data_IF_202712339225
#
_entry.id   IF_202712339225
#
_cell.length_a   1.000
_cell.length_b   1.000
_cell.length_c   1.000
_cell.angle_alpha   90.00
_cell.angle_beta   90.00
_cell.angle_gamma   90.00
#
_symmetry.space_group_name_H-M   'P 1'
#
loop_
_entity.id
_entity.type
_entity.pdbx_description
1 polymer ?
#
# COMPACT_ATOMS: atom_id res chain seq x y z
N UNK A 1 -41.88 -27.34 21.40
CA UNK A 1 -41.25 -26.37 20.96
C UNK A 1 -40.09 -26.08 21.21
N UNK A 2 -39.44 -26.96 20.02
CA UNK A 2 -38.06 -26.83 19.36
C UNK A 2 -37.87 -26.49 18.30
N UNK A 3 -38.24 -26.14 17.10
CA UNK A 3 -38.58 -25.85 16.07
C UNK A 3 -38.68 -24.04 15.76
N UNK A 4 -38.75 -23.00 16.99
CA UNK A 4 -38.53 -21.78 16.30
C UNK A 4 -37.55 -21.26 16.65
N UNK A 5 -35.95 -22.12 17.15
CA UNK A 5 -34.40 -21.45 17.10
C UNK A 5 -34.10 -21.43 15.90
N UNK A 6 -33.88 -22.77 15.39
CA UNK A 6 -33.69 -22.78 14.05
C UNK A 6 -33.38 -21.64 13.25
N UNK A 7 -35.08 -21.14 12.90
CA UNK A 7 -35.55 -20.03 12.43
C UNK A 7 -34.61 -18.56 12.31
N UNK A 8 -34.77 -18.31 14.05
CA UNK A 8 -33.98 -16.69 13.96
C UNK A 8 -32.43 -16.60 13.63
N UNK A 9 -31.87 -17.68 14.14
CA UNK A 9 -30.22 -18.16 13.17
C UNK A 9 -30.22 -18.29 11.92
N UNK A 10 -31.32 -18.04 11.42
CA UNK A 10 -31.41 -18.37 9.60
C UNK A 10 -31.39 -16.80 8.96
N UNK A 11 -31.65 -16.24 9.79
CA UNK A 11 -31.68 -14.69 8.64
C UNK A 11 -30.77 -13.63 9.53
N UNK A 12 -29.68 -13.92 10.44
CA UNK A 12 -28.68 -13.55 10.64
C UNK A 12 -27.23 -13.60 9.80
N UNK A 13 -27.33 -15.05 8.83
CA UNK A 13 -26.00 -15.42 8.77
C UNK A 13 -25.54 -14.63 7.15
N UNK A 14 -24.94 -14.81 7.01
CA UNK A 14 -24.23 -14.41 5.68
C UNK A 14 -24.85 -14.71 4.62
N UNK A 15 -24.62 -16.14 4.41
CA UNK A 15 -25.55 -17.08 3.42
C UNK A 15 -26.98 -16.46 2.99
N UNK A 16 -27.65 -15.76 4.14
CA UNK A 16 -29.04 -15.14 3.78
C UNK A 16 -29.01 -14.00 3.19
N UNK A 17 -28.18 -13.12 3.85
CA UNK A 17 -27.41 -11.64 3.05
C UNK A 17 -26.97 -11.73 1.93
N UNK A 18 -25.79 -12.74 1.08
CA UNK A 18 -26.24 -12.74 0.66
C UNK A 18 -27.13 -13.15 -0.84
N UNK A 19 -28.03 -13.94 -0.64
CA UNK A 19 -29.12 -14.46 -1.36
C UNK A 19 -29.27 -13.07 -2.37
N UNK A 20 -29.88 -12.28 -1.90
CA UNK A 20 -30.09 -10.61 -2.30
C UNK A 20 -28.51 -10.00 -2.64
N UNK A 21 -27.89 -9.79 -1.51
CA UNK A 21 -26.62 -9.24 -1.96
C UNK A 21 -25.93 -9.29 -2.61
N UNK A 22 -25.32 -10.52 -2.86
CA UNK A 22 -24.46 -11.71 -3.80
C UNK A 22 -25.41 -11.77 -5.44
N UNK A 23 -26.00 -10.77 -5.86
CA UNK A 23 -26.78 -10.27 -6.99
C UNK A 23 -25.93 -9.03 -7.42
N UNK A 24 -25.36 -9.55 -8.59
CA UNK A 24 -24.46 -8.32 -9.80
C UNK A 24 -25.40 -7.13 -10.02
N UNK A 25 -27.07 -7.67 -9.96
CA UNK A 25 -27.77 -6.45 -10.22
C UNK A 25 -28.43 -5.35 -9.55
N UNK A 26 -28.01 -5.81 -8.23
CA UNK A 26 -28.90 -5.64 -6.92
C UNK A 26 -27.83 -3.96 -6.15
N UNK A 27 -28.62 -2.83 -6.92
CA UNK A 27 -28.58 -1.27 -6.42
C UNK A 27 -30.32 -0.32 -6.68
N UNK A 28 -29.95 0.30 -5.89
CA UNK A 28 -31.33 1.41 -5.86
C UNK A 28 -30.86 2.48 -6.43
N UNK A 29 -31.49 3.48 -6.65
CA UNK A 29 -31.26 4.30 -7.27
C UNK A 29 -31.74 6.09 -5.85
N UNK A 30 -30.75 6.32 -5.55
CA UNK A 30 -30.86 7.37 -4.38
C UNK A 30 -31.87 8.62 -4.82
N UNK A 31 -32.72 8.64 -4.24
CA UNK A 31 -33.87 9.86 -4.32
C UNK A 31 -33.40 11.16 -4.34
N UNK A 32 -31.86 11.27 -3.31
CA UNK A 32 -31.45 12.78 -3.14
C UNK A 32 -30.54 13.08 -4.38
N UNK A 33 -29.75 12.34 -4.34
CA UNK A 33 -28.43 12.30 -5.40
C UNK A 33 -28.85 12.11 -7.05
N UNK A 34 -29.83 10.88 -7.02
CA UNK A 34 -30.04 10.61 -8.63
C UNK A 34 -29.32 9.30 -8.76
N UNK A 35 -28.05 8.98 -8.37
CA UNK A 35 -26.90 8.01 -8.44
C UNK A 35 -27.55 7.12 -8.29
N UNK A 36 -26.85 5.65 -8.96
CA UNK A 36 -27.19 4.25 -8.91
C UNK A 36 -26.26 4.05 -7.45
N UNK A 37 -26.48 3.31 -6.65
CA UNK A 37 -25.70 2.81 -5.23
C UNK A 37 -26.13 1.24 -5.25
N UNK A 38 -24.69 0.80 -5.63
CA UNK A 38 -24.67 -0.32 -6.13
C UNK A 38 -24.39 -0.95 -4.65
N UNK A 39 -25.10 -2.36 -4.37
CA UNK A 39 -25.23 -3.06 -3.07
C UNK A 39 -24.85 -4.40 -3.16
N UNK A 40 -24.54 -5.02 -4.58
CA UNK A 40 -23.58 -6.18 -4.59
C UNK A 40 -22.52 -6.24 -3.28
N UNK A 41 -22.41 -7.47 -3.00
CA UNK A 41 -21.39 -7.62 -2.37
C UNK A 41 -20.64 -9.45 -3.08
N UNK A 42 -19.63 -9.20 -3.61
CA UNK A 42 -18.53 -10.43 -4.27
C UNK A 42 -18.32 -11.79 -3.35
N UNK A 43 -19.68 -12.75 -3.02
CA UNK A 43 -19.25 -13.52 -2.33
C UNK A 43 -17.73 -14.27 -2.25
N UNK A 44 -17.07 -14.25 -3.58
CA UNK A 44 -16.12 -14.89 -3.74
C UNK A 44 -14.65 -14.49 -3.11
N UNK A 45 -14.90 -12.68 -3.08
CA UNK A 45 -13.85 -11.72 -2.44
C UNK A 45 -14.19 -11.59 -1.02
N UNK A 46 -15.37 -11.50 -0.51
CA UNK A 46 -15.74 -11.46 0.69
C UNK A 46 -15.20 -12.91 1.33
N UNK A 47 -14.97 -14.27 0.88
CA UNK A 47 -14.49 -15.23 1.54
C UNK A 47 -13.19 -15.11 1.57
N UNK A 48 -12.55 -14.39 0.60
CA UNK A 48 -10.94 -14.01 0.72
C UNK A 48 -10.62 -13.15 1.67
N UNK A 49 -11.39 -11.91 2.44
CA UNK A 49 -11.53 -10.84 2.78
C UNK A 49 -10.66 -11.61 4.46
N UNK A 50 -10.15 -10.26 4.93
CA UNK A 50 -9.52 -10.51 6.25
C UNK A 50 -10.92 -10.36 7.00
N UNK A 51 -12.08 -10.24 7.12
CA UNK A 51 -13.59 -10.34 7.71
C UNK A 51 -14.74 -11.60 7.07
N UNK A 52 -13.63 -12.48 6.76
CA UNK A 52 -14.40 -12.91 5.99
C UNK A 52 -15.12 -14.52 7.08
N UNK A 53 -14.56 -14.73 8.60
CA UNK A 53 -15.27 -15.18 9.49
C UNK A 53 -16.54 -14.23 10.77
N UNK A 54 -16.97 -13.32 10.13
CA UNK A 54 -17.19 -12.23 10.79
C UNK A 54 -18.68 -12.70 10.09
N UNK A 55 -20.25 -12.60 10.66
CA UNK A 55 -21.18 -12.18 9.63
C UNK A 55 -21.67 -10.81 9.36
N UNK A 56 -22.36 -11.00 8.21
CA UNK A 56 -22.72 -9.64 8.10
C UNK A 56 -23.04 -8.69 9.10
N UNK A 57 -24.10 -9.40 10.15
CA UNK A 57 -24.71 -8.71 10.67
C UNK A 57 -23.92 -8.03 12.31
N UNK A 58 -22.86 -9.02 12.25
CA UNK A 58 -21.25 -8.02 12.99
C UNK A 58 -21.19 -6.79 12.67
N UNK A 59 -21.12 -6.54 11.96
CA UNK A 59 -20.88 -4.92 11.06
C UNK A 59 -22.31 -4.19 11.10
N UNK A 60 -23.67 -4.73 10.49
CA UNK A 60 -24.64 -4.21 9.63
C UNK A 60 -25.48 -4.50 10.99
N UNK A 61 -25.52 -4.20 12.58
CA UNK A 61 -26.63 -4.23 13.17
C UNK A 61 -27.87 -4.08 13.64
N UNK A 62 -28.29 -2.91 12.18
CA UNK A 62 -29.40 -2.51 12.45
C UNK A 62 -30.65 -3.94 11.84
N UNK A 63 -32.54 -3.37 12.19
CA UNK A 63 -32.86 -4.68 12.00
C UNK A 63 -33.07 -4.72 10.51
N UNK A 64 -31.90 -6.08 9.57
CA UNK A 64 -32.43 -6.40 8.74
C UNK A 64 -33.24 -7.54 8.51
N UNK A 65 -33.85 -8.47 9.34
CA UNK A 65 -34.58 -9.74 9.45
C UNK A 65 -35.86 -9.53 8.70
N UNK A 66 -36.34 -8.39 8.19
CA UNK A 66 -37.44 -8.15 7.41
C UNK A 66 -37.30 -7.44 5.92
N UNK A 67 -38.06 -7.72 5.08
CA UNK A 67 -37.59 -7.09 3.73
C UNK A 67 -39.36 -5.95 3.63
N UNK A 68 -38.98 -5.17 2.88
CA UNK A 68 -38.06 -4.25 2.67
C UNK A 68 -37.45 -3.82 3.94
N UNK A 69 -36.07 -3.68 4.17
CA UNK A 69 -35.32 -3.43 5.36
C UNK A 69 -35.08 -1.82 5.57
N UNK A 70 -35.40 -1.29 6.43
CA UNK A 70 -35.26 0.02 6.98
C UNK A 70 -34.52 1.04 6.48
N UNK A 71 -34.30 2.51 5.70
CA UNK A 71 -33.17 2.86 5.34
C UNK A 71 -32.37 3.92 6.60
N UNK A 72 -31.46 2.81 7.09
CA UNK A 72 -30.77 3.29 8.06
C UNK A 72 -29.46 3.77 7.75
N UNK A 73 -29.17 4.76 7.97
CA UNK A 73 -27.55 5.10 7.48
C UNK A 73 -26.55 4.65 9.00
N UNK A 74 -26.22 2.97 8.86
CA UNK A 74 -25.05 2.91 9.92
C UNK A 74 -23.81 3.62 9.97
N UNK A 75 -23.86 4.09 11.01
CA UNK A 75 -22.20 4.39 11.34
C UNK A 75 -21.21 3.25 11.46
N UNK A 76 -20.57 2.84 10.79
CA UNK A 76 -19.59 1.79 11.37
C UNK A 76 -18.24 2.01 11.08
N UNK A 77 -17.56 2.03 11.88
CA UNK A 77 -15.83 2.21 12.36
C UNK A 77 -15.49 1.26 12.40
N UNK A 78 -14.36 0.95 12.13
CA UNK A 78 -13.21 0.16 12.23
C UNK A 78 -12.44 0.02 13.63
N UNK A 79 -13.01 1.15 14.52
CA UNK A 79 -12.39 1.08 16.37
C UNK A 79 -13.52 0.44 16.90
N UNK A 80 -14.61 0.15 16.61
CA UNK A 80 -15.31 -0.51 17.11
C UNK A 80 -14.71 -1.77 17.97
N UNK A 81 -14.12 -2.48 16.96
CA UNK A 81 -13.56 -3.73 17.39
C UNK A 81 -11.91 -3.51 17.24
N UNK A 82 -11.49 -2.82 16.82
CA UNK A 82 -9.69 -2.84 16.89
C UNK A 82 -8.90 -1.70 17.76
N UNK A 83 -10.03 -1.29 18.50
CA UNK A 83 -9.05 -0.51 19.22
C UNK A 83 -8.74 -0.96 20.48
N UNK A 84 -10.09 -1.85 21.61
CA UNK A 84 -9.42 -3.14 22.54
C UNK A 84 -9.20 -4.10 22.70
N UNK A 85 -8.95 -4.66 21.95
CA UNK A 85 -8.47 -6.04 21.42
C UNK A 85 -7.47 -6.10 21.52
N UNK A 86 -6.25 -7.32 22.30
CA UNK A 86 -4.85 -6.88 22.74
C UNK A 86 -4.12 -8.11 21.07
N UNK A 87 -5.19 -8.80 20.43
CA UNK A 87 -4.53 -9.11 19.21
C UNK A 87 -4.92 -8.35 17.92
N UNK A 88 -5.53 -7.01 17.93
CA UNK A 88 -5.75 -6.29 17.19
C UNK A 88 -4.88 -4.71 17.80
N UNK A 89 -4.55 -4.83 19.03
CA UNK A 89 -3.07 -3.35 18.96
C UNK A 89 -2.43 -3.34 18.19
N UNK A 90 -1.51 -4.34 17.85
CA UNK A 90 -0.30 -4.52 17.39
C UNK A 90 -0.39 -3.99 15.93
N UNK A 91 -1.56 -3.88 15.35
CA UNK A 91 -1.76 -3.32 14.11
C UNK A 91 -2.07 -1.65 14.20
N UNK A 92 -1.78 -1.52 14.79
CA UNK A 92 -1.76 0.66 14.87
C UNK A 92 -3.22 1.02 14.38
N UNK A 93 -4.20 0.51 14.69
CA UNK A 93 -5.49 0.98 14.00
C UNK A 93 -5.69 2.16 14.54
N UNK A 94 -5.40 2.35 15.79
CA UNK A 94 -5.78 4.22 16.61
C UNK A 94 -4.95 4.77 16.17
N UNK A 95 -3.25 4.65 15.73
CA UNK A 95 -2.32 5.73 14.79
C UNK A 95 -3.02 5.89 13.64
N UNK A 96 -3.29 4.54 12.52
CA UNK A 96 -4.03 4.68 11.68
C UNK A 96 -5.14 6.11 11.25
N UNK A 97 -5.73 6.12 11.94
CA UNK A 97 -6.84 6.39 12.47
C UNK A 97 -6.50 7.92 12.75
N UNK A 98 -5.47 8.25 13.87
CA UNK A 98 -5.14 9.60 14.21
C UNK A 98 -4.30 10.25 12.73
N UNK A 99 -3.53 9.46 12.02
CA UNK A 99 -3.31 9.62 10.92
C UNK A 99 -4.09 10.14 9.67
N UNK A 100 -4.56 9.03 9.57
CA UNK A 100 -5.98 9.77 8.47
C UNK A 100 -6.77 10.50 8.82
N UNK A 101 -7.02 11.13 9.54
CA UNK A 101 -7.59 13.07 10.29
C UNK A 101 -6.79 13.87 10.13
N UNK A 102 -5.57 13.21 10.26
CA UNK A 102 -4.43 14.54 9.85
C UNK A 102 -4.35 14.36 7.85
N UNK A 103 -5.16 13.60 7.19
CA UNK A 103 -4.97 13.89 5.84
C UNK A 103 -5.40 15.15 5.14
N UNK A 104 -5.19 15.29 4.21
CA UNK A 104 -6.26 16.11 2.74
C UNK A 104 -7.51 15.39 2.98
N UNK A 105 -7.51 13.93 2.90
CA UNK A 105 -8.45 13.19 2.48
C UNK A 105 -9.67 13.13 3.54
N UNK A 106 -9.24 13.22 4.64
CA UNK A 106 -10.34 13.75 5.70
C UNK A 106 -10.84 15.13 6.28
N UNK A 107 -10.49 16.08 5.82
CA UNK A 107 -10.69 17.28 5.21
C UNK A 107 -11.76 17.59 4.11
N UNK A 108 -11.86 16.97 3.57
CA UNK A 108 -13.32 16.38 2.28
C UNK A 108 -14.02 15.63 2.74
N UNK A 109 -14.14 15.29 4.18
CA UNK A 109 -14.96 13.95 4.21
C UNK A 109 -15.34 13.06 4.04
N UNK A 110 -14.25 12.33 3.37
CA UNK A 110 -13.65 10.81 3.40
C UNK A 110 -13.76 9.82 4.27
N UNK A 111 -14.10 8.50 4.11
CA UNK A 111 -13.93 7.75 5.46
C UNK A 111 -12.87 6.29 5.30
N UNK A 112 -12.55 6.06 6.27
CA UNK A 112 -11.59 4.94 5.76
C UNK A 112 -12.32 3.91 4.47
N UNK A 113 -13.47 4.19 4.70
CA UNK A 113 -14.71 3.15 3.58
C UNK A 113 -14.36 3.75 2.21
N UNK A 114 -13.76 5.05 1.92
CA UNK A 114 -13.92 5.09 0.94
C UNK A 114 -12.54 4.78 -0.18
N UNK A 115 -11.69 4.71 0.69
CA UNK A 115 -10.37 3.88 0.65
C UNK A 115 -10.20 2.14 0.43
N UNK A 116 -10.65 1.68 1.72
CA UNK A 116 -10.69 0.34 1.76
C UNK A 116 -12.50 -0.33 1.70
N UNK A 117 -12.74 -1.09 0.77
CA UNK A 117 -13.56 -1.79 0.84
C UNK A 117 -13.91 -3.09 1.90
N UNK A 118 -14.91 -2.84 3.45
CA UNK A 118 -14.44 -4.04 4.33
C UNK A 118 -15.08 -5.52 3.76
N UNK A 119 -15.46 -5.19 2.52
CA UNK A 119 -15.97 -6.84 2.25
C UNK A 119 -14.82 -7.09 1.06
N UNK A 120 -13.86 -6.60 0.72
CA UNK A 120 -12.86 -7.02 0.19
C UNK A 120 -11.44 -7.11 0.71
N UNK A 121 -11.21 -6.46 1.82
CA UNK A 121 -10.08 -5.83 2.31
C UNK A 121 -9.18 -6.96 2.60
N UNK A 122 -8.16 -7.16 2.48
CA UNK A 122 -6.87 -7.83 2.78
C UNK A 122 -5.43 -7.00 2.97
N UNK A 123 -4.95 -7.71 4.46
CA UNK A 123 -3.94 -6.69 5.12
C UNK A 123 -2.02 -6.81 4.01
N UNK A 124 -2.62 -7.94 3.17
CA UNK A 124 -1.12 -7.62 2.39
C UNK A 124 -1.38 -8.98 1.32
N UNK A 125 -0.20 -9.00 0.51
CA UNK A 125 -0.39 -9.95 -1.09
C UNK A 125 1.35 -10.24 -0.69
N UNK A 126 1.68 -11.73 -1.09
CA UNK A 126 3.00 -11.74 -1.49
C UNK A 126 3.86 -11.45 -2.75
N UNK A 127 3.28 -10.79 -3.20
CA UNK A 127 3.86 -10.07 -4.77
C UNK A 127 3.85 -8.57 -4.21
N UNK A 128 5.29 -8.09 -4.88
CA UNK A 128 5.49 -6.70 -4.43
C UNK A 128 4.87 -5.60 -5.53
N UNK A 129 4.76 -6.50 -6.64
CA UNK A 129 4.09 -5.82 -7.94
C UNK A 129 2.46 -5.57 -7.39
N UNK A 130 1.88 -6.92 -7.23
CA UNK A 130 0.49 -7.05 -6.83
C UNK A 130 -0.21 -5.99 -5.69
N UNK A 131 0.98 -6.01 -4.57
CA UNK A 131 0.38 -5.04 -3.57
C UNK A 131 0.74 -3.52 -4.69
N UNK A 132 1.40 -3.15 -5.18
CA UNK A 132 1.47 -2.07 -5.90
C UNK A 132 0.46 -1.20 -6.93
N UNK A 133 -0.04 -2.59 -7.36
CA UNK A 133 -0.79 -2.55 -8.16
C UNK A 133 -2.21 -1.62 -7.77
N UNK A 134 -2.65 -2.98 -6.63
CA UNK A 134 -3.86 -3.05 -5.56
C UNK A 134 -4.36 -1.46 -5.26
N UNK A 135 -2.86 -1.09 -4.58
CA UNK A 135 -3.19 0.01 -3.64
C UNK A 135 -3.22 1.32 -4.68
N UNK A 136 -2.38 1.26 -5.31
CA UNK A 136 -2.52 2.54 -6.60
C UNK A 136 -3.71 2.69 -7.76
N UNK A 137 -4.73 1.45 -7.50
CA UNK A 137 -6.21 1.09 -8.08
C UNK A 137 -6.97 1.76 -7.51
N UNK A 138 -7.00 1.98 -5.64
CA UNK A 138 -7.82 2.89 -4.59
C UNK A 138 -7.67 3.91 -5.28
N UNK A 139 -6.11 4.75 -5.30
CA UNK A 139 -5.92 5.92 -5.50
C UNK A 139 -7.29 6.45 -6.84
N UNK A 140 -6.92 5.21 -8.02
CA UNK A 140 -6.97 5.96 -9.17
C UNK A 140 -8.85 5.94 -9.72
N UNK A 141 -9.60 5.27 -8.14
CA UNK A 141 -11.07 5.13 -8.77
C UNK A 141 -11.70 6.58 -8.44
N UNK A 142 -10.50 7.61 -8.38
CA UNK A 142 -11.12 9.12 -7.27
C UNK A 142 -9.92 9.75 -8.90
N UNK A 143 -8.70 9.54 -8.85
CA UNK A 143 -7.76 10.15 -9.54
C UNK A 143 -7.23 9.92 -10.71
N UNK A 144 -7.78 8.92 -11.40
CA UNK A 144 -7.69 8.67 -13.25
C UNK A 144 -8.24 9.59 -14.35
N UNK A 145 -8.21 10.58 -13.53
CA UNK A 145 -8.23 11.73 -14.83
C UNK A 145 -6.89 12.10 -15.57
N UNK A 146 -7.02 12.83 -16.93
CA UNK A 146 -5.77 13.56 -17.40
C UNK A 146 -5.17 14.74 -16.17
N UNK A 147 -5.61 15.28 -15.08
CA UNK A 147 -4.95 16.01 -14.58
C UNK A 147 -3.73 14.92 -13.44
N UNK A 148 -4.01 13.41 -13.99
CA UNK A 148 -2.91 12.94 -13.24
C UNK A 148 -1.38 12.68 -14.01
N UNK A 149 -1.67 13.15 -14.87
CA UNK A 149 -0.28 13.18 -15.99
C UNK A 149 -0.12 14.35 -15.60
N UNK A 150 -0.60 15.30 -16.11
CA UNK A 150 -0.30 17.34 -15.95
C UNK A 150 0.41 17.33 -14.39
N UNK A 151 -0.04 16.51 -13.59
CA UNK A 151 -0.10 17.00 -12.20
C UNK A 151 1.69 16.48 -11.87
N UNK A 152 1.72 15.38 -12.80
CA UNK A 152 3.31 14.35 -12.79
C UNK A 152 4.36 14.65 -13.49
N UNK A 153 3.91 15.58 -14.19
CA UNK A 153 5.01 16.24 -15.70
C UNK A 153 6.20 15.98 -15.33
N UNK A 154 6.62 16.56 -13.77
CA UNK A 154 8.01 16.72 -13.30
C UNK A 154 8.82 14.90 -13.19
N UNK A 155 7.83 14.19 -12.78
CA UNK A 155 8.34 12.36 -12.78
C UNK A 155 9.24 11.90 -14.02
N UNK A 156 9.99 11.94 -13.76
CA UNK A 156 10.51 11.26 -15.04
C UNK A 156 10.36 9.83 -14.99
N UNK A 157 9.77 9.36 -16.42
CA UNK A 157 9.56 8.07 -16.69
C UNK A 157 8.04 7.81 -15.84
N UNK A 158 7.15 8.42 -15.55
CA UNK A 158 6.08 7.95 -14.83
C UNK A 158 5.70 7.02 -14.49
N UNK A 159 5.27 6.45 -16.05
CA UNK A 159 4.66 4.73 -16.36
C UNK A 159 5.67 3.92 -15.51
N UNK A 160 6.81 4.02 -15.21
CA UNK A 160 8.00 3.45 -14.37
C UNK A 160 8.07 3.24 -12.69
N UNK A 161 7.58 4.45 -12.07
CA UNK A 161 7.28 4.94 -11.16
C UNK A 161 5.84 4.39 -10.56
N UNK A 162 5.01 4.29 -11.09
CA UNK A 162 3.35 4.11 -10.62
C UNK A 162 3.67 2.62 -11.28
N UNK A 163 4.76 2.06 -11.49
CA UNK A 163 4.41 0.28 -11.53
C UNK A 163 5.00 -0.41 -10.50
N UNK A 164 6.06 0.23 -10.32
CA UNK A 164 7.11 0.05 -9.33
C UNK A 164 7.16 0.85 -7.28
N UNK A 165 6.04 1.67 -7.51
CA UNK A 165 5.57 2.43 -5.81
C UNK A 165 4.63 2.73 -6.07
N UNK A 166 3.42 2.89 -4.92
CA UNK A 166 2.75 2.93 -4.99
C UNK A 166 2.75 4.64 -4.48
N UNK A 167 1.38 5.07 -5.25
CA UNK A 167 1.01 6.70 -4.69
C UNK A 167 1.55 7.17 -3.80
N UNK A 168 1.50 6.34 -2.15
CA UNK A 168 1.64 6.86 -0.79
C UNK A 168 3.13 7.33 -0.60
N UNK A 169 3.81 6.19 -1.58
CA UNK A 169 5.60 6.48 -1.15
C UNK A 169 5.67 8.01 -1.90
N UNK A 170 5.13 8.33 -2.51
CA UNK A 170 5.02 10.21 -2.73
C UNK A 170 4.31 10.74 -1.59
N UNK A 171 3.09 10.31 -1.62
CA UNK A 171 2.16 11.38 -1.20
C UNK A 171 1.94 11.16 0.43
N UNK A 172 2.85 10.79 1.18
CA UNK A 172 3.25 10.60 2.17
C UNK A 172 4.51 10.50 3.38
N UNK A 173 4.43 11.08 3.80
CA UNK A 173 6.44 10.79 5.13
C UNK A 173 6.45 10.62 5.87
N UNK A 174 5.52 10.17 6.93
CA UNK A 174 5.76 9.89 8.26
C UNK A 174 5.01 8.38 8.28
N UNK A 175 3.29 8.79 8.56
CA UNK A 175 2.32 7.63 8.49
C UNK A 175 1.36 7.50 7.18
N UNK A 176 1.46 6.28 6.91
CA UNK A 176 1.13 6.20 5.24
C UNK A 176 -0.40 6.55 5.30
N UNK A 177 -1.12 6.65 6.67
CA UNK A 177 -2.59 7.17 6.08
C UNK A 177 -2.60 8.41 6.78
N UNK A 178 -1.19 9.03 6.56
CA UNK A 178 -1.42 10.69 6.31
C UNK A 178 -1.01 11.07 5.20
N UNK A 179 -1.72 11.07 4.35
CA UNK A 179 -2.19 11.27 2.70
C UNK A 179 -2.14 12.93 2.43
N UNK A 180 -0.82 13.43 2.00
CA UNK A 180 -0.92 15.16 1.89
C UNK A 180 -1.31 15.36 0.55
N UNK A 181 -1.39 16.80 0.36
CA UNK A 181 -1.88 17.09 -0.67
C UNK A 181 -0.91 17.47 -1.82
N UNK A 182 -0.97 17.40 -3.28
CA UNK A 182 -0.06 17.29 -4.52
C UNK A 182 1.43 18.00 -4.05
N UNK A 183 0.95 19.46 -3.57
CA UNK A 183 1.87 20.22 -3.15
C UNK A 183 3.30 20.04 -2.47
N UNK A 184 2.68 19.10 -1.67
CA UNK A 184 3.70 18.60 -0.14
C UNK A 184 4.13 17.26 -0.56
N UNK A 185 4.00 16.47 -1.48
CA UNK A 185 4.52 15.34 -1.82
C UNK A 185 5.96 15.16 -2.11
N UNK A 186 6.63 14.33 -1.94
CA UNK A 186 8.05 14.35 -2.06
C UNK A 186 8.59 14.18 -3.68
N UNK A 187 9.31 15.34 -4.22
CA UNK A 187 9.60 15.33 -5.19
C UNK A 187 11.24 15.31 -5.68
N UNK A 188 12.13 15.41 -4.35
CA UNK A 188 13.41 15.56 -4.56
C UNK A 188 13.55 13.55 -4.53
N UNK A 189 14.24 13.54 -5.86
CA UNK A 189 14.42 12.21 -6.23
C UNK A 189 15.42 11.46 -5.39
N UNK A 190 16.38 11.92 -4.03
CA UNK A 190 17.59 11.79 -3.42
C UNK A 190 16.92 11.18 -2.10
N UNK A 191 15.96 11.16 -2.01
CA UNK A 191 14.69 10.90 -0.72
C UNK A 191 14.59 9.17 -1.05
N UNK A 192 14.75 8.54 -2.47
CA UNK A 192 14.42 7.29 -2.50
C UNK A 192 15.77 7.11 -3.19
N UNK A 193 16.67 8.00 -4.03
CA UNK A 193 17.71 7.62 -5.09
C UNK A 193 18.57 7.72 -4.18
N UNK A 194 18.56 7.76 -2.84
CA UNK A 194 20.21 7.41 -2.21
C UNK A 194 20.68 6.25 -1.35
N UNK A 195 21.94 6.12 -1.08
CA UNK A 195 22.55 4.76 -0.14
C UNK A 195 21.52 4.49 1.24
N UNK A 196 21.16 5.43 1.38
CA UNK A 196 20.00 5.48 3.02
C UNK A 196 18.71 5.89 2.32
N UNK A 197 18.17 5.62 1.30
CA UNK A 197 16.70 5.77 1.07
C UNK A 197 15.45 5.08 2.10
N UNK A 198 15.22 5.89 2.61
CA UNK A 198 14.62 6.25 3.87
C UNK A 198 12.88 5.55 3.75
N UNK A 199 12.61 6.09 2.11
CA UNK A 199 11.12 5.87 1.94
C UNK A 199 11.06 4.13 1.18
N UNK A 200 12.44 3.65 0.99
CA UNK A 200 11.72 2.41 0.34
C UNK A 200 11.95 1.55 1.05
N UNK A 201 12.45 1.65 2.54
CA UNK A 201 12.09 0.43 3.49
C UNK A 201 10.94 -0.19 3.43
N UNK A 202 9.61 1.01 3.14
CA UNK A 202 8.12 0.48 3.79
C UNK A 202 7.84 -0.56 2.79
N UNK A 203 8.28 -0.42 1.00
CA UNK A 203 7.47 -1.29 0.73
C UNK A 203 8.09 -2.59 0.73
N UNK A 204 9.81 -2.67 1.52
CA UNK A 204 10.51 -3.92 1.65
C UNK A 204 10.41 -4.51 2.46
N UNK A 205 9.63 -4.06 3.86
CA UNK A 205 9.53 -4.81 4.75
C UNK A 205 7.97 -5.41 5.24
N UNK A 206 7.32 -4.65 4.42
CA UNK A 206 6.24 -5.62 3.52
C UNK A 206 6.12 -7.36 3.23
N UNK A 207 7.84 -7.69 2.59
CA UNK A 207 8.04 -8.46 1.66
C UNK A 207 8.92 -9.67 3.02
N UNK A 208 8.98 -8.88 4.30
CA UNK A 208 10.35 -9.87 5.35
C UNK A 208 9.22 -11.13 5.74
N UNK A 209 7.95 -11.25 5.68
CA UNK A 209 7.14 -12.01 6.04
C UNK A 209 7.68 -13.42 5.98
N UNK A 210 8.54 -13.85 4.96
CA UNK A 210 8.95 -15.19 4.49
C UNK A 210 10.30 -15.19 5.10
N UNK A 211 9.95 -16.39 5.47
CA UNK A 211 11.54 -17.27 6.57
C UNK A 211 12.69 -17.06 5.53
N UNK A 212 12.41 -17.25 4.15
CA UNK A 212 13.50 -17.49 3.41
C UNK A 212 14.47 -16.56 3.15
N UNK A 213 13.50 -15.27 3.09
CA UNK A 213 14.29 -14.17 2.65
C UNK A 213 15.30 -12.97 3.15
N UNK A 214 15.24 -13.50 4.40
CA UNK A 214 16.70 -12.84 5.52
C UNK A 214 17.67 -13.04 4.73
N UNK A 215 18.33 -13.92 4.37
CA UNK A 215 19.73 -14.30 4.72
C UNK A 215 20.70 -13.59 3.01
N UNK A 216 19.44 -13.11 1.32
CA UNK A 216 20.06 -13.27 0.40
C UNK A 216 20.22 -11.66 0.31
N UNK A 217 18.87 -10.74 0.80
CA UNK A 217 18.45 -9.20 0.29
C UNK A 217 18.37 -8.70 1.00
N UNK A 218 19.76 -8.03 1.96
CA UNK A 218 20.10 -6.96 3.13
C UNK A 218 20.17 -5.50 2.58
N UNK A 219 20.46 -5.51 1.05
CA UNK A 219 20.29 -4.01 0.42
C UNK A 219 19.12 -3.56 -0.58
N UNK A 220 18.42 -3.07 -0.23
CA UNK A 220 17.35 -2.49 -1.49
C UNK A 220 17.85 -2.66 -2.65
N UNK A 221 17.87 -3.33 -3.67
CA UNK A 221 18.29 -3.08 -5.17
C UNK A 221 17.53 -2.12 -5.62
N UNK A 222 17.73 -1.59 -5.84
CA UNK A 222 17.40 0.02 -6.87
C UNK A 222 17.71 -0.23 -8.21
N UNK A 223 16.97 -0.46 -9.10
CA UNK A 223 16.89 -1.19 -10.44
C UNK A 223 17.88 0.27 -10.83
N UNK A 224 18.77 0.53 -11.69
CA UNK A 224 19.88 1.39 -12.21
C UNK A 224 20.67 1.83 -10.97
N UNK A 225 20.94 1.72 -9.58
CA UNK A 225 22.05 1.76 -8.81
C UNK A 225 22.89 1.18 -8.43
N UNK A 226 23.29 0.47 -9.26
CA UNK A 226 24.46 -1.00 -9.29
C UNK A 226 25.90 -0.11 -8.92
N UNK A 227 25.62 0.13 -7.26
CA UNK A 227 26.95 0.64 -6.39
C UNK A 227 27.45 -0.32 -5.69
N UNK A 228 27.77 -1.56 -6.25
CA UNK A 228 28.21 -2.61 -5.03
C UNK A 228 29.59 -1.84 -4.82
N UNK A 229 29.74 -2.32 -2.75
CA UNK A 229 30.34 -2.08 -2.19
C UNK A 229 31.58 -2.16 -2.55
N UNK A 230 32.13 -3.46 -2.99
CA UNK A 230 32.79 -4.10 -3.54
C UNK A 230 33.79 -4.13 -4.57
N UNK A 231 32.62 -3.87 -5.99
CA UNK A 231 33.17 -3.37 -6.99
C UNK A 231 33.62 -2.16 -7.07
N UNK A 232 33.13 -0.84 -6.09
CA UNK A 232 34.01 0.38 -6.14
C UNK A 232 35.54 0.20 -5.28
N UNK A 233 35.56 -0.84 -3.82
CA UNK A 233 36.63 -0.93 -3.26
C UNK A 233 37.77 -1.95 -4.79
N UNK A 234 37.09 -2.94 -4.79
CA UNK A 234 38.09 -3.38 -6.60
C UNK A 234 38.69 -2.59 -7.47
N UNK A 235 37.21 -1.25 -7.95
CA UNK A 235 37.78 -0.37 -8.73
C UNK A 235 39.01 0.63 -8.53
N UNK A 236 38.95 0.75 -7.00
CA UNK A 236 39.80 1.77 -6.29
C UNK A 236 41.38 0.96 -6.29
N UNK A 237 41.21 -0.12 -6.14
CA UNK A 237 42.72 -0.93 -6.37
C UNK A 237 42.97 -0.81 -7.57
N UNK A 238 42.29 -1.40 -8.09
CA UNK A 238 42.89 -1.39 -9.76
C UNK A 238 43.65 0.14 -9.99
N UNK A 239 42.91 1.14 -9.66
CA UNK A 239 42.93 2.59 -10.00
C UNK A 239 44.82 2.65 -9.14
N UNK A 240 45.20 2.35 -8.06
CA UNK A 240 46.34 2.53 -7.29
C UNK A 240 47.14 1.46 -7.88
N UNK A 241 47.27 0.36 -8.34
CA UNK A 241 47.85 -0.12 -8.65
C UNK A 241 48.82 0.11 -10.05
N UNK A 242 47.38 1.07 -11.11
CA UNK A 242 48.27 1.29 -11.96
C UNK A 242 48.48 2.33 -11.95
N UNK A 243 48.24 3.22 -11.14
CA UNK A 243 49.32 4.89 -11.06
C UNK A 243 50.50 4.07 -10.16
N UNK A 244 50.61 3.24 -9.01
CA UNK A 244 51.84 2.76 -8.81
C UNK A 244 52.74 2.26 -10.02
N UNK A 245 52.29 1.63 -11.03
CA UNK A 245 52.57 0.77 -12.01
C UNK A 245 53.33 1.79 -13.18
N UNK A 246 52.88 2.82 -13.16
CA UNK A 246 53.10 4.29 -13.96
C UNK A 246 54.74 5.15 -13.28
N UNK A 247 54.14 4.97 -12.09
CA UNK A 247 55.03 5.88 -11.17
C UNK A 247 56.20 5.18 -11.01
N UNK A 248 56.45 3.51 -10.80
CA UNK A 248 57.62 2.82 -11.05
C UNK A 248 58.60 2.65 -12.21
N UNK A 249 57.52 2.59 -13.45
CA UNK A 249 57.82 2.41 -14.44
C UNK A 249 58.62 4.17 -15.20
N UNK A 250 57.82 5.31 -14.46
CA UNK A 250 58.77 6.52 -14.81
C UNK A 250 59.95 6.30 -14.34
N UNK A 251 59.86 6.35 -12.84
CA UNK A 251 61.22 6.41 -11.68
C UNK A 251 62.26 5.17 -12.11
N UNK A 252 62.21 4.48 -12.72
CA UNK A 252 63.39 3.29 -13.50
C UNK A 252 63.61 4.11 -14.61
N UNK A 253 62.72 5.09 -15.65
CA UNK A 253 63.46 5.47 -16.54
C UNK A 253 64.25 6.82 -16.11
N UNK A 254 63.77 7.10 -14.94
CA UNK A 254 64.82 8.00 -14.38
C UNK A 254 66.02 8.12 -13.95
N UNK A 255 65.94 6.82 -13.25
CA UNK A 255 67.45 6.25 -12.64
C UNK A 255 68.08 6.00 -13.52
N UNK A 256 67.81 4.83 -14.59
CA UNK A 256 68.53 4.28 -15.77
C UNK A 256 68.91 5.45 -16.57
N UNK A 257 68.90 6.39 -16.35
CA UNK A 257 68.77 8.04 -17.51
C UNK A 257 70.17 8.24 -17.00
N UNK A 258 70.27 8.46 -15.45
CA UNK A 258 71.23 9.01 -14.44
C UNK A 258 72.47 8.23 -14.41
N UNK A 259 72.61 6.74 -14.66
CA UNK A 259 73.48 5.99 -14.62
C UNK A 259 73.91 5.60 -15.77
N UNK A 260 73.70 6.83 -17.07
CA UNK A 260 74.59 6.52 -18.39
C UNK A 260 75.55 8.13 -18.79
N UNK A 261 76.38 8.72 -17.24
CA UNK A 261 77.11 9.34 -17.32
C UNK A 261 78.82 8.53 -17.06
#
# INVERSE_FOLDING_TARGET
>A
MFLSAISAFANTTTAYCLRCHGMETLAYRDKSTGNIVNLYVDPQQYRQSNHSRLECVTCHTADYSHYPHPENAENLYCLDCHKDDPKLIPYGFVEIEQAFKNSIHASIELSCFSCHDPHQFKLSGEDSREIVRYDNEICLNCHASPLLVISHQWLPKPLLHWRSIRCLECHTRVAIHQILPAKESVKNCVECHSKEATLLSRLYDLQKSGWFNKAVFNDPYIIGMSRHESIDRWSLIILVFTIGGLFAHGLGRFLTRSNKK
#
